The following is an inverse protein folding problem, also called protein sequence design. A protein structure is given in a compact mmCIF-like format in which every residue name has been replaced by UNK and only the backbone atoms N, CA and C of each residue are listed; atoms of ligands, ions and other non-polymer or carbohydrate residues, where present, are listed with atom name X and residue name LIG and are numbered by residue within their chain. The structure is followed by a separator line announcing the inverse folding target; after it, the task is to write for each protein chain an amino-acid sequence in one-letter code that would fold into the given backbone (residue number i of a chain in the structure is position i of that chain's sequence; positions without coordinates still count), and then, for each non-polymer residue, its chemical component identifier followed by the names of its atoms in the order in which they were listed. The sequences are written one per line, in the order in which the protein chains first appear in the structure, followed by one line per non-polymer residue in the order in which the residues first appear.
data_IF_035907818858
#
_entry.id   IF_035907818858
#
_cell.length_a   1.000
_cell.length_b   1.000
_cell.length_c   1.000
_cell.angle_alpha   90.00
_cell.angle_beta   90.00
_cell.angle_gamma   90.00
#
_symmetry.space_group_name_H-M   'P 1'
#
loop_
_entity.id
_entity.type
_entity.pdbx_description
1 polymer ?
#
# COMPACT_ATOMS: atom_id res chain seq x y z
N UNK A 1 18.53 0.75 -6.15
CA UNK A 1 17.34 1.14 -7.43
C UNK A 1 16.15 0.02 -7.04
N UNK A 2 14.91 0.79 -6.76
CA UNK A 2 13.59 0.47 -6.03
C UNK A 2 12.40 -0.30 -7.60
N UNK A 3 12.70 -1.41 -7.87
CA UNK A 3 11.46 -2.01 -8.61
C UNK A 3 10.11 -2.39 -7.97
N UNK A 4 9.03 -1.74 -7.38
CA UNK A 4 7.72 -1.96 -6.92
C UNK A 4 6.16 -1.98 -8.03
N UNK A 5 5.54 -3.04 -7.57
CA UNK A 5 4.04 -2.43 -8.61
C UNK A 5 3.51 -3.27 -7.52
N UNK A 6 2.32 -3.19 -7.99
CA UNK A 6 0.58 -3.85 -7.60
C UNK A 6 0.25 -4.90 -8.57
N UNK A 7 0.42 -6.16 -8.60
CA UNK A 7 -0.30 -6.85 -9.79
C UNK A 7 -1.59 -6.77 -9.22
N UNK A 8 -3.06 -6.51 -9.60
CA UNK A 8 -4.22 -6.89 -9.19
C UNK A 8 -4.71 -8.30 -9.21
N UNK A 9 -5.36 -9.18 -7.81
CA UNK A 9 -5.57 -10.18 -8.10
C UNK A 9 -6.80 -10.49 -9.23
N UNK A 10 -7.22 -11.65 -9.73
CA UNK A 10 -8.26 -11.97 -10.11
C UNK A 10 -9.00 -12.84 -9.59
N UNK A 11 -8.61 -12.87 -8.54
CA UNK A 11 -9.93 -13.34 -7.34
C UNK A 11 -10.80 -12.69 -7.01
N UNK A 12 -10.21 -10.96 -6.81
CA UNK A 12 -10.73 -10.26 -6.03
C UNK A 12 -11.51 -9.57 -6.92
N UNK A 13 -12.82 -9.82 -6.62
CA UNK A 13 -14.32 -9.11 -7.74
C UNK A 13 -14.05 -7.54 -7.74
N UNK A 14 -13.67 -6.74 -6.82
CA UNK A 14 -13.77 -5.23 -6.70
C UNK A 14 -12.57 -4.92 -7.61
N UNK A 15 -11.89 -5.56 -8.40
CA UNK A 15 -10.93 -5.16 -9.78
C UNK A 15 -11.88 -5.18 -10.93
N UNK A 16 -12.92 -5.98 -10.61
CA UNK A 16 -14.12 -5.97 -11.94
C UNK A 16 -14.86 -4.69 -12.42
N UNK A 17 -14.60 -4.39 -13.27
CA UNK A 17 -15.38 -3.01 -13.56
C UNK A 17 -17.20 -3.46 -13.81
N UNK A 18 -17.40 -4.93 -14.25
CA UNK A 18 -18.96 -4.97 -14.46
C UNK A 18 -19.66 -4.89 -12.92
N UNK A 19 -18.33 -4.91 -11.36
CA UNK A 19 -18.79 -4.80 -10.44
C UNK A 19 -19.21 -3.36 -9.91
N UNK A 20 -20.03 -2.63 -9.31
CA UNK A 20 -20.01 -1.46 -8.93
C UNK A 20 -19.31 -1.43 -7.25
N UNK A 21 -18.38 -0.63 -7.03
CA UNK A 21 -17.29 -0.24 -6.24
C UNK A 21 -18.45 0.26 -5.36
N UNK A 22 -19.26 -0.67 -4.78
CA UNK A 22 -20.05 -0.14 -3.33
C UNK A 22 -19.82 -1.20 -2.69
N UNK A 23 -19.98 -0.55 -1.13
CA UNK A 23 -20.29 -1.21 0.07
C UNK A 23 -20.85 -2.51 0.17
N UNK A 24 -20.78 -3.88 0.04
CA UNK A 24 -21.86 -5.28 0.06
C UNK A 24 -22.82 -5.62 0.76
N UNK A 25 -22.63 -4.51 2.11
CA UNK A 25 -23.24 -4.55 3.15
C UNK A 25 -24.45 -3.23 3.88
N UNK A 26 -24.12 -1.85 2.80
CA UNK A 26 -24.93 -1.15 3.38
C UNK A 26 -25.15 -0.23 1.91
N UNK A 27 -26.88 -1.03 1.75
CA UNK A 27 -27.43 -0.38 0.25
C UNK A 27 -27.52 0.91 0.73
N UNK A 28 -27.98 1.66 1.74
CA UNK A 28 -28.51 2.81 1.99
C UNK A 28 -27.23 4.06 1.80
N UNK A 29 -25.92 3.38 2.41
CA UNK A 29 -24.56 4.37 1.63
C UNK A 29 -23.54 3.38 0.85
N UNK A 30 -23.73 3.45 0.14
CA UNK A 30 -22.93 2.31 -0.89
C UNK A 30 -21.57 3.23 -1.14
N UNK A 31 -21.43 4.32 -1.01
CA UNK A 31 -19.79 5.02 -0.73
C UNK A 31 -18.74 4.11 -0.55
N UNK A 32 -17.85 3.68 -0.52
CA UNK A 32 -16.63 3.20 -0.09
C UNK A 32 -16.18 4.22 0.62
N UNK A 33 -15.31 3.71 2.01
CA UNK A 33 -14.79 3.85 2.75
C UNK A 33 -13.30 3.56 3.05
N UNK A 34 -12.93 4.57 3.80
CA UNK A 34 -10.96 4.17 4.55
C UNK A 34 -11.53 2.92 4.95
N UNK A 35 -12.27 2.15 5.36
CA UNK A 35 -11.90 0.75 6.38
C UNK A 35 -12.12 0.04 4.60
N UNK A 36 -12.90 0.08 3.92
CA UNK A 36 -12.98 -0.61 2.75
C UNK A 36 -11.76 -0.80 2.11
N UNK A 37 -11.54 0.61 1.75
CA UNK A 37 -9.82 0.24 0.97
C UNK A 37 -8.98 -0.41 1.80
N UNK A 38 -9.14 -0.07 3.18
CA UNK A 38 -7.60 -0.82 3.90
C UNK A 38 -8.20 -2.28 4.29
N UNK A 39 -9.12 -2.77 4.30
CA UNK A 39 -9.47 -4.14 4.86
C UNK A 39 -10.09 -5.25 3.71
N UNK A 40 -10.81 -4.40 3.11
CA UNK A 40 -11.86 -5.69 2.34
C UNK A 40 -11.46 -5.39 0.91
N UNK A 41 -11.39 -4.30 0.16
CA UNK A 41 -11.58 -3.81 -1.58
C UNK A 41 -10.01 -3.80 -2.00
N UNK A 42 -10.20 -4.35 -3.28
CA UNK A 42 -8.78 -4.04 -4.10
C UNK A 42 -7.68 -4.67 -3.42
N UNK A 43 -7.15 -5.96 -3.52
CA UNK A 43 -5.98 -6.51 -3.29
C UNK A 43 -5.55 -6.98 -3.73
N UNK A 44 -3.87 -6.88 -3.54
CA UNK A 44 -2.84 -7.03 -4.97
C UNK A 44 -2.16 -7.77 -4.07
N UNK A 45 -1.14 -8.81 -5.31
CA UNK A 45 0.30 -8.97 -5.31
C UNK A 45 0.99 -7.67 -4.90
N UNK A 46 2.06 -7.80 -4.12
CA UNK A 46 2.77 -6.60 -3.62
C UNK A 46 4.43 -7.42 -4.37
N UNK A 47 4.63 -6.33 -5.73
CA UNK A 47 6.08 -6.59 -5.97
C UNK A 47 7.09 -5.27 -5.28
N UNK A 48 8.21 -6.42 -4.67
CA UNK A 48 9.01 -5.01 -4.18
C UNK A 48 10.48 -5.33 -4.04
N UNK A 49 10.75 -4.91 -5.15
CA UNK A 49 12.58 -5.67 -5.35
C UNK A 49 13.39 -4.04 -4.81
N UNK A 50 13.99 -4.47 -4.13
CA UNK A 50 14.97 -3.54 -3.07
C UNK A 50 16.26 -3.60 -3.43
N UNK A 51 17.40 -3.25 -4.42
CA UNK A 51 19.03 -2.92 -4.59
C UNK A 51 19.00 -4.72 -5.33
N UNK A 52 17.80 -5.53 -5.74
CA UNK A 52 17.96 -6.45 -6.15
C UNK A 52 17.28 -8.01 -5.42
N UNK A 53 17.01 -7.59 -4.24
CA UNK A 53 16.74 -8.45 -3.25
C UNK A 53 15.23 -8.37 -3.16
N UNK A 54 14.63 -9.43 -3.35
CA UNK A 54 12.90 -9.53 -3.34
C UNK A 54 11.98 -9.62 -2.28
N UNK A 55 11.69 -8.79 -1.87
CA UNK A 55 10.49 -8.88 -0.46
C UNK A 55 9.11 -8.46 -0.73
N UNK A 56 9.10 -9.19 -2.04
CA UNK A 56 7.26 -9.13 -2.52
C UNK A 56 6.55 -10.04 -1.67
N UNK A 57 5.11 -9.56 -1.68
CA UNK A 57 4.22 -10.23 -0.98
C UNK A 57 2.74 -10.83 -1.69
N UNK A 58 2.75 -12.40 -2.29
CA UNK A 58 2.20 -12.84 -3.44
C UNK A 58 0.86 -13.22 -2.57
N UNK A 59 1.33 -13.64 -1.11
CA UNK A 59 -0.07 -14.69 -0.76
C UNK A 59 -0.33 -13.96 0.76
N UNK A 60 -1.15 -14.28 1.25
CA UNK A 60 -2.79 -14.08 0.89
C UNK A 60 -2.90 -12.73 -0.16
N UNK A 61 -2.20 -12.21 -0.74
CA UNK A 61 -2.20 -10.64 -0.98
C UNK A 61 -2.72 -9.58 -0.24
N UNK A 62 -2.94 -8.50 -0.15
CA UNK A 62 -2.74 -7.35 0.45
C UNK A 62 -3.63 -6.15 0.09
N UNK A 63 -4.73 -5.54 0.27
CA UNK A 63 -5.56 -3.90 0.08
C UNK A 63 -3.98 -3.17 0.05
N UNK A 64 -4.22 -2.47 -1.73
CA UNK A 64 -3.15 -2.06 -2.03
C UNK A 64 -2.85 -0.38 -1.17
N UNK A 65 -4.23 -0.55 -0.69
CA UNK A 65 -4.40 1.14 0.08
C UNK A 65 -3.97 0.90 1.43
N UNK A 66 -3.87 -0.45 2.25
CA UNK A 66 -3.55 -0.59 3.06
C UNK A 66 -2.01 -0.78 2.86
N UNK A 67 -1.14 -1.18 2.40
CA UNK A 67 0.45 -1.09 2.06
C UNK A 67 0.67 -0.20 2.14
N UNK A 68 0.32 1.16 1.19
CA UNK A 68 0.84 2.64 1.08
C UNK A 68 0.39 2.68 2.12
N UNK A 69 -0.51 2.95 2.83
CA UNK A 69 -0.58 3.51 4.30
C UNK A 69 0.58 3.00 5.57
N UNK A 70 0.37 1.92 5.50
CA UNK A 70 1.43 1.17 6.38
C UNK A 70 3.02 1.78 6.18
N UNK A 71 3.32 1.62 5.11
CA UNK A 71 4.81 2.46 4.76
C UNK A 71 4.83 4.10 4.76
N UNK A 72 3.46 4.28 4.39
CA UNK A 72 3.67 6.39 5.26
C UNK A 72 3.44 6.28 6.22
N UNK A 73 3.37 5.04 7.39
CA UNK A 73 2.86 5.19 8.55
C UNK A 73 4.59 4.83 9.53
N UNK A 74 4.83 3.94 8.56
CA UNK A 74 6.67 3.28 8.65
C UNK A 74 7.88 4.57 8.97
N UNK A 75 7.22 5.01 7.65
CA UNK A 75 8.05 6.55 7.15
C UNK A 75 7.80 7.54 8.16
N UNK A 76 6.94 7.96 8.76
CA UNK A 76 6.47 9.18 9.57
C UNK A 76 6.97 8.54 11.20
N UNK A 77 6.86 7.44 11.57
CA UNK A 77 7.07 7.00 13.16
C UNK A 77 8.82 6.79 13.05
N UNK A 78 9.30 7.10 11.89
CA UNK A 78 11.34 6.66 11.86
C UNK A 78 11.36 8.05 12.16
N UNK A 79 10.91 9.61 11.92
CA UNK A 79 11.32 10.69 12.31
C UNK A 79 11.56 10.93 13.41
N UNK A 80 11.32 9.88 14.40
CA UNK A 80 11.17 10.16 15.84
C UNK A 80 11.40 9.12 16.50
N UNK A 81 11.18 8.05 16.22
CA UNK A 81 12.05 6.67 16.36
C UNK A 81 12.98 6.07 15.66
N UNK A 82 13.63 5.74 16.32
CA UNK A 82 14.93 4.91 15.67
C UNK A 82 14.06 3.41 14.93
N UNK A 83 13.42 2.84 15.75
CA UNK A 83 12.82 1.36 15.24
C UNK A 83 10.94 1.50 14.94
N UNK A 84 10.56 0.54 14.49
CA UNK A 84 9.27 0.37 13.94
C UNK A 84 8.88 -0.76 13.38
N UNK A 85 7.94 -1.67 14.10
CA UNK A 85 7.08 -2.54 13.10
C UNK A 85 5.71 -2.08 13.19
N UNK A 86 5.85 -2.52 11.64
CA UNK A 86 4.20 -2.13 11.10
C UNK A 86 3.55 -3.55 10.62
N UNK A 87 2.31 -3.74 10.91
CA UNK A 87 2.12 -5.02 10.80
C UNK A 87 0.89 -4.71 9.31
N UNK A 88 0.54 -5.41 8.32
CA UNK A 88 -0.60 -5.10 7.42
C UNK A 88 -2.05 -5.65 8.04
N UNK A 89 -2.89 -4.70 7.65
CA UNK A 89 -4.03 -5.38 8.66
C UNK A 89 -5.17 -6.16 8.66
N UNK A 90 -4.57 -7.32 7.14
CA UNK A 90 -5.31 -8.44 7.27
C UNK A 90 -4.53 -9.65 6.70
N UNK A 91 -2.91 -9.58 7.30
CA UNK A 91 -2.47 -10.73 6.49
C UNK A 91 -1.25 -11.42 7.49
N UNK A 92 -1.18 -10.64 9.05
CA UNK A 92 -0.06 -11.04 10.09
C UNK A 92 1.43 -10.92 9.78
N UNK A 93 1.75 -10.33 8.32
CA UNK A 93 2.81 -9.87 7.88
C UNK A 93 3.46 -8.68 8.29
N UNK A 94 3.77 -8.51 8.77
CA UNK A 94 5.02 -7.70 9.67
C UNK A 94 6.07 -7.09 8.60
N UNK A 95 6.61 -5.75 8.56
CA UNK A 95 7.41 -4.86 8.15
C UNK A 95 8.06 -4.13 9.19
N UNK A 96 9.26 -4.80 9.72
CA UNK A 96 10.32 -4.02 10.69
C UNK A 96 10.94 -3.20 10.00
N UNK A 97 10.95 -2.20 10.55
CA UNK A 97 12.31 -1.03 9.89
C UNK A 97 12.91 -0.40 11.14
N UNK A 98 14.37 -0.50 11.04
CA UNK A 98 15.12 0.20 11.79
C UNK A 98 16.11 1.57 10.96
N UNK A 99 16.23 2.73 11.58
CA UNK A 99 17.02 3.98 10.81
C UNK A 99 17.90 3.64 11.32
N UNK A 100 18.89 4.01 10.79
CA UNK A 100 20.84 3.90 11.26
C UNK A 100 21.16 5.47 10.68
N UNK A 101 22.24 5.99 11.23
CA UNK A 101 23.11 7.27 10.57
C UNK A 101 22.77 7.86 9.12
N UNK A 102 22.41 7.10 8.00
CA UNK A 102 21.99 7.24 6.84
C UNK A 102 21.56 6.04 5.69
N UNK A 103 20.99 5.26 6.59
CA UNK A 103 19.90 3.87 5.83
C UNK A 103 19.06 3.72 7.13
N UNK A 104 18.02 3.44 6.30
CA UNK A 104 17.01 2.52 6.90
C UNK A 104 16.91 0.90 6.44
N UNK A 105 17.03 0.01 7.72
CA UNK A 105 17.24 -1.17 7.12
C UNK A 105 15.70 -1.72 6.96
N UNK A 106 15.15 -2.71 6.44
CA UNK A 106 14.05 -2.79 6.30
C UNK A 106 14.08 -4.71 6.59
N UNK A 107 13.51 -5.01 6.98
CA UNK A 107 12.44 -6.95 7.16
C UNK A 107 11.48 -7.00 7.23
N UNK A 108 11.16 -8.28 6.97
CA UNK A 108 10.30 -9.05 7.14
C UNK A 108 10.00 -10.17 7.71
N UNK A 109 8.78 -10.06 8.39
CA UNK A 109 8.72 -12.04 9.48
C UNK A 109 8.20 -13.04 8.41
N UNK A 110 8.12 -12.62 7.22
CA UNK A 110 7.90 -13.38 5.84
C UNK A 110 9.33 -14.58 4.75
N UNK A 111 9.90 -13.49 5.08
CA UNK A 111 11.17 -13.83 4.29
C UNK A 111 12.32 -13.03 5.20
N UNK A 112 13.47 -14.00 5.14
CA UNK A 112 14.86 -13.91 5.70
C UNK A 112 15.38 -12.49 5.36
N UNK A 113 15.49 -12.07 4.17
CA UNK A 113 16.09 -11.03 3.62
C UNK A 113 16.88 -9.56 4.22
N UNK A 114 17.47 -9.05 4.09
CA UNK A 114 17.65 -7.94 4.96
C UNK A 114 17.85 -6.83 3.54
N UNK A 115 17.47 -5.78 3.83
CA UNK A 115 17.15 -4.46 2.62
C UNK A 115 17.75 -3.29 3.61
N UNK A 116 18.49 -2.67 2.56
CA UNK A 116 19.09 -1.18 3.30
C UNK A 116 17.93 -0.10 2.22
N UNK A 117 17.74 0.90 2.74
CA UNK A 117 17.35 1.81 2.21
C UNK A 117 17.71 3.58 2.61
N UNK A 118 18.32 4.06 1.60
CA UNK A 118 17.83 5.31 2.02
C UNK A 118 16.69 6.39 2.35
N UNK A 119 16.96 7.23 3.33
CA UNK A 119 15.76 8.09 3.56
C UNK A 119 15.06 8.35 2.26
N UNK A 120 15.96 8.77 1.08
CA UNK A 120 15.09 9.44 0.17
C UNK A 120 14.35 8.17 -1.02
N UNK A 121 15.10 7.00 -0.61
CA UNK A 121 14.60 5.78 -1.37
C UNK A 121 12.83 5.20 -0.46
N UNK A 122 12.77 5.24 0.60
CA UNK A 122 11.93 4.51 1.43
C UNK A 122 10.81 6.13 1.45
N UNK A 123 11.08 7.21 1.02
CA UNK A 123 10.27 8.04 1.10
C UNK A 123 9.70 7.98 -1.03
N UNK A 124 10.64 8.06 -1.50
CA UNK A 124 10.24 7.46 -3.10
C UNK A 124 9.02 6.15 -3.05
N UNK A 125 9.84 5.34 -2.17
CA UNK A 125 8.88 3.98 -2.45
C UNK A 125 7.63 4.11 -1.60
N UNK A 126 6.82 5.29 -0.83
CA UNK A 126 6.13 5.10 0.07
C UNK A 126 5.10 6.17 -1.30
N UNK A 127 5.67 7.13 -1.86
CA UNK A 127 5.07 7.89 -3.15
C UNK A 127 4.28 6.83 -3.86
N UNK A 128 5.31 6.09 -4.54
CA UNK A 128 4.99 5.73 -5.10
C UNK A 128 4.06 4.26 -5.22
N UNK A 129 4.16 3.63 -3.98
CA UNK A 129 3.11 3.19 -3.60
C UNK A 129 1.42 3.77 -3.76
N UNK A 130 1.80 4.83 -2.81
CA UNK A 130 0.70 6.05 -2.91
C UNK A 130 -0.52 6.15 -4.44
N UNK A 131 1.09 6.43 -5.45
CA UNK A 131 0.76 7.13 -6.62
C UNK A 131 -0.18 5.64 -7.38
N UNK A 132 0.20 4.20 -7.20
CA UNK A 132 0.34 3.25 -8.07
C UNK A 132 -1.14 2.33 -7.32
N UNK A 133 -1.26 2.26 -6.02
CA UNK A 133 -2.47 2.01 -5.30
C UNK A 133 -4.02 3.02 -5.71
N UNK A 134 -3.72 4.56 -5.63
CA UNK A 134 -4.59 5.17 -6.58
C UNK A 134 -5.03 5.05 -8.42
N UNK A 135 -3.73 5.26 -8.65
CA UNK A 135 -3.91 4.73 -10.25
C UNK A 135 -4.42 3.24 -10.60
N UNK A 136 -4.25 2.57 -9.80
CA UNK A 136 -4.73 1.12 -10.27
C UNK A 136 -6.62 0.96 -9.99
N UNK A 137 -6.58 1.78 -8.64
CA UNK A 137 -8.18 1.68 -8.48
C UNK A 137 -8.73 2.67 -9.54
N UNK A 138 -8.53 3.89 -9.58
CA UNK A 138 -8.85 4.81 -10.19
C UNK A 138 -8.91 4.29 -11.95
N UNK A 139 -8.10 3.35 -12.92
CA UNK A 139 -8.25 2.68 -13.49
C UNK A 139 -9.51 1.76 -13.75
N UNK A 140 -9.69 0.78 -12.72
CA UNK A 140 -10.62 -0.26 -12.76
C UNK A 140 -11.75 0.11 -12.48
N UNK A 141 -11.54 1.61 -11.59
CA UNK A 141 -13.18 2.67 -11.42
C UNK A 141 -12.98 3.78 -11.24
N UNK A 142 -12.90 4.51 -12.61
CA UNK A 142 -13.12 5.95 -12.71
C UNK A 142 -13.81 6.69 -11.93
N UNK A 143 -15.02 6.43 -11.65
CA UNK A 143 -15.64 7.19 -10.44
C UNK A 143 -15.10 7.63 -9.43
N UNK A 144 -14.10 6.24 -8.49
CA UNK A 144 -13.46 6.70 -7.60
C UNK A 144 -12.74 7.53 -7.25
N UNK A 145 -12.13 8.24 -8.47
CA UNK A 145 -11.31 9.72 -8.61
C UNK A 145 -12.26 10.80 -8.01
N UNK A 146 -13.57 10.96 -7.82
CA UNK A 146 -14.53 11.98 -7.37
C UNK A 146 -14.54 11.58 -5.40
N UNK A 147 -14.30 9.96 -5.04
CA UNK A 147 -14.00 9.55 -3.66
C UNK A 147 -13.08 10.43 -2.71
N UNK A 148 -13.96 11.28 -2.30
CA UNK A 148 -12.62 12.56 -1.14
C UNK A 148 -11.58 11.41 -0.47
N UNK A 149 -12.23 11.01 -0.01
CA UNK A 149 -11.17 10.09 1.56
C UNK A 149 -10.31 9.19 0.42
N UNK A 150 -10.29 8.36 -0.48
CA UNK A 150 -9.20 7.95 -1.52
C UNK A 150 -8.51 8.76 -1.68
N UNK A 151 -9.08 10.08 -2.32
CA UNK A 151 -8.33 11.39 -3.17
C UNK A 151 -7.04 12.20 -2.01
N UNK A 152 -7.76 12.21 -1.18
CA UNK A 152 -6.87 12.89 0.40
C UNK A 152 -5.85 12.26 0.44
N UNK A 153 -6.34 10.84 0.86
CA UNK A 153 -5.29 10.00 1.52
C UNK A 153 -4.54 9.43 0.88
N UNK A 154 -4.36 8.63 -0.53
CA UNK A 154 -3.15 8.07 -1.43
C UNK A 154 -3.55 8.79 -2.50
N UNK A 155 -4.18 9.95 -3.28
CA UNK A 155 -4.21 10.62 -4.18
C UNK A 155 -3.18 11.76 -4.37
N UNK A 156 -2.50 11.59 -5.44
CA UNK A 156 -1.29 13.03 -5.63
C UNK A 156 -2.16 14.70 -4.90
N UNK A 157 -1.63 15.16 -4.12
CA UNK A 157 -1.70 16.52 -4.11
C UNK A 157 -2.07 17.13 -5.63
N UNK A 158 -3.69 17.66 -5.45
CA UNK A 158 -3.85 18.34 -6.70
C UNK A 158 -2.66 19.37 -6.27
N UNK A 159 -2.05 20.07 -7.58
CA UNK A 159 -1.11 20.61 -7.96
C UNK A 159 -2.59 22.05 -8.29
N UNK A 160 -2.84 23.03 -7.18
CA UNK A 160 -3.28 23.77 -6.81
C UNK A 160 -2.95 25.02 -7.87
#
# INVERSE_FOLDING_TARGET
MIDFSFEPRADDTFWSPARRPEHPYRSEHPVLTGADFSVSCFRADARLVVHGVDLGLRTPGLPVVDFALMLEYARRELETRSDIAVETSVSGHVFSLSRGAETVTLTTNYAPDVVELTWAELRQLTDRAKAEAFRLITTAHPELRANAWLRETVGAPSAA
#
